data_IF_605909892558
#
_entry.id   IF_605909892558
#
_cell.length_a   1.000
_cell.length_b   1.000
_cell.length_c   1.000
_cell.angle_alpha   90.00
_cell.angle_beta   90.00
_cell.angle_gamma   90.00
#
_symmetry.space_group_name_H-M   'P 1'
#
loop_
_entity.id
_entity.type
_entity.pdbx_description
1 polymer ?
#
# COMPACT_ATOMS: atom_id res chain seq x y z
N UNK A 1 -10.58 -6.71 -0.87
CA UNK A 1 -9.89 -6.04 -1.86
C UNK A 1 -10.39 -4.53 -1.39
N UNK A 2 -9.27 -3.57 -1.95
CA UNK A 2 -9.08 -2.22 -1.59
C UNK A 2 -8.55 -1.28 -2.65
N UNK A 3 -9.55 -0.88 -3.21
CA UNK A 3 -9.21 0.53 -3.91
C UNK A 3 -9.58 1.96 -4.13
N UNK A 4 -8.72 2.44 -4.13
CA UNK A 4 -8.81 4.33 -3.47
C UNK A 4 -8.29 4.96 -4.94
N UNK A 5 -9.04 6.36 -5.64
CA UNK A 5 -8.86 6.95 -6.66
C UNK A 5 -8.64 8.59 -6.04
N UNK A 6 -7.34 8.84 -5.65
CA UNK A 6 -7.32 10.09 -5.32
C UNK A 6 -6.48 11.10 -6.00
N UNK A 7 -7.44 12.97 -6.08
CA UNK A 7 -6.39 13.54 -6.47
C UNK A 7 -6.67 14.48 -5.44
N UNK A 8 -5.15 15.05 -5.07
CA UNK A 8 -4.98 16.07 -4.05
C UNK A 8 -3.60 16.63 -5.12
N UNK A 9 -3.52 18.09 -5.47
CA UNK A 9 -2.60 18.80 -6.52
C UNK A 9 -1.32 18.94 -5.94
N UNK A 10 -1.31 19.52 -4.39
CA UNK A 10 0.05 19.19 -3.52
C UNK A 10 0.16 18.83 -2.52
N UNK A 11 1.40 18.60 -1.97
CA UNK A 11 1.78 17.79 -0.71
C UNK A 11 1.05 18.53 0.63
N UNK A 12 0.78 19.79 0.50
CA UNK A 12 -0.48 20.50 1.83
C UNK A 12 -1.36 19.75 1.42
N UNK A 13 -2.01 19.26 0.46
CA UNK A 13 -3.40 18.56 0.22
C UNK A 13 -3.31 17.25 0.34
N UNK A 14 -2.50 16.71 0.66
CA UNK A 14 -2.42 15.36 1.02
C UNK A 14 -3.47 14.65 1.65
N UNK A 15 -3.88 13.56 1.48
CA UNK A 15 -4.96 13.08 1.68
C UNK A 15 -4.72 11.61 2.44
N UNK A 16 -4.95 11.36 3.30
CA UNK A 16 -4.78 10.66 4.42
C UNK A 16 -6.18 9.23 4.30
N UNK A 17 -5.46 8.11 3.84
CA UNK A 17 -6.73 6.82 3.68
C UNK A 17 -6.48 6.24 4.29
N UNK A 18 -7.07 4.96 5.10
CA UNK A 18 -7.18 4.07 5.53
C UNK A 18 -6.84 2.63 4.77
N UNK A 19 -5.58 1.66 4.20
CA UNK A 19 -5.39 1.33 3.65
C UNK A 19 -5.57 -0.42 4.68
N UNK A 20 -6.18 -1.44 4.25
CA UNK A 20 -6.14 -2.61 4.82
C UNK A 20 -4.14 -3.35 4.44
N UNK A 21 -4.56 -3.21 6.13
CA UNK A 21 -2.80 -3.49 6.27
C UNK A 21 -2.79 -5.31 7.01
N UNK A 22 -2.11 -6.03 7.30
CA UNK A 22 -1.05 -7.32 7.69
C UNK A 22 -1.89 -7.52 9.18
N UNK A 23 -2.00 -8.24 9.61
CA UNK A 23 -2.66 -8.13 11.69
C UNK A 23 -1.42 -7.69 12.03
N UNK A 24 -1.68 -6.86 12.82
CA UNK A 24 -0.78 -6.41 14.11
C UNK A 24 0.07 -4.96 13.26
N UNK A 25 0.15 -4.56 12.40
CA UNK A 25 0.30 -3.64 11.35
C UNK A 25 -1.00 -2.32 11.23
N UNK A 26 -0.60 -0.78 11.40
CA UNK A 26 -1.44 0.08 10.73
C UNK A 26 -0.25 0.84 10.29
N UNK A 27 -0.96 0.87 8.63
CA UNK A 27 0.26 2.72 8.14
C UNK A 27 -1.06 3.26 7.73
N UNK A 28 -0.71 4.96 8.11
CA UNK A 28 -1.62 5.83 6.88
C UNK A 28 -0.74 6.27 6.13
N UNK A 29 -0.89 5.69 4.82
CA UNK A 29 -0.50 6.13 3.46
C UNK A 29 -0.99 7.43 3.52
N UNK A 30 -0.36 8.75 3.09
CA UNK A 30 0.09 9.91 2.39
C UNK A 30 -0.18 10.01 1.21
N UNK A 31 -1.08 10.01 0.30
CA UNK A 31 -1.90 10.24 -1.40
C UNK A 31 -1.78 11.93 -1.73
N UNK A 32 -0.81 12.10 -2.48
CA UNK A 32 -0.69 12.94 -3.05
C UNK A 32 -0.55 13.04 -4.17
N UNK A 33 -0.72 14.03 -5.42
CA UNK A 33 -0.88 13.95 -7.05
C UNK A 33 -1.98 13.40 -7.27
N UNK A 34 -2.11 13.21 -8.63
CA UNK A 34 -3.67 12.48 -9.00
C UNK A 34 -2.91 10.82 -9.23
N UNK A 35 -4.04 10.20 -9.15
CA UNK A 35 -3.52 8.47 -9.43
C UNK A 35 -4.49 7.51 -8.79
N UNK A 36 -4.54 6.28 -8.56
CA UNK A 36 -5.30 5.25 -8.19
C UNK A 36 -4.36 4.54 -7.55
N UNK A 37 -4.91 3.84 -6.28
CA UNK A 37 -4.01 2.97 -5.40
C UNK A 37 -5.05 1.77 -5.14
N UNK A 38 -4.80 0.49 -5.11
CA UNK A 38 -5.07 -0.88 -5.09
C UNK A 38 -4.61 -1.39 -4.26
N UNK A 39 -5.10 -2.40 -3.18
CA UNK A 39 -4.63 -2.84 -2.13
C UNK A 39 -5.51 -4.41 -1.99
N UNK A 40 -4.29 -5.51 -2.37
CA UNK A 40 -5.18 -7.16 -2.37
C UNK A 40 -4.11 -7.57 -0.85
N UNK A 41 -5.22 -7.66 0.57
CA UNK A 41 -4.54 -8.73 1.26
C UNK A 41 -5.79 -10.20 1.44
N UNK A 42 -4.80 -11.04 1.16
CA UNK A 42 -4.87 -12.73 1.07
C UNK A 42 -4.88 -13.07 2.56
N UNK A 43 -5.42 -13.30 3.30
CA UNK A 43 -5.45 -14.41 4.70
C UNK A 43 -5.90 -15.54 4.31
N UNK A 44 -4.92 -16.91 4.63
CA UNK A 44 -5.21 -18.09 4.46
C UNK A 44 -4.94 -18.66 5.71
N UNK A 45 -5.81 -19.59 6.31
CA UNK A 45 -5.69 -20.12 7.60
C UNK A 45 -5.71 -21.86 7.48
N UNK A 46 -4.62 -22.43 7.13
CA UNK A 46 -5.13 -23.91 6.55
C UNK A 46 -5.22 -24.64 8.06
N UNK A 47 -4.67 -24.03 9.28
CA UNK A 47 -5.09 -24.95 10.57
C UNK A 47 -5.41 -23.61 11.58
N UNK A 48 -5.70 -24.00 12.95
CA UNK A 48 -5.37 -23.46 13.88
C UNK A 48 -4.41 -22.94 14.04
N UNK A 49 -3.33 -23.22 13.92
CA UNK A 49 -1.56 -23.47 13.75
C UNK A 49 -1.32 -22.66 12.97
N UNK A 50 -1.45 -22.25 11.82
CA UNK A 50 -0.26 -22.15 10.80
C UNK A 50 -1.74 -20.79 10.10
N UNK A 51 -1.16 -19.20 10.17
CA UNK A 51 -1.79 -18.52 9.46
C UNK A 51 -1.30 -17.66 8.85
N UNK A 52 -1.71 -17.83 7.43
CA UNK A 52 -0.43 -17.14 6.01
C UNK A 52 -1.21 -15.63 6.22
N UNK A 53 -0.67 -14.47 5.70
CA UNK A 53 -1.31 -13.42 5.44
C UNK A 53 -0.34 -12.87 3.91
N UNK A 54 -0.90 -11.97 3.27
CA UNK A 54 -0.25 -11.66 2.23
C UNK A 54 -1.03 -10.26 1.68
N UNK A 55 -0.07 -9.22 1.41
CA UNK A 55 -0.53 -8.53 1.21
C UNK A 55 0.34 -7.51 0.34
N UNK A 56 -0.58 -7.35 -1.43
CA UNK A 56 0.00 -6.54 -2.27
C UNK A 56 -0.99 -4.83 -2.41
N UNK A 57 -0.21 -3.83 -2.23
CA UNK A 57 -0.17 -2.43 -2.12
C UNK A 57 0.23 -1.83 -3.63
N UNK A 58 -0.40 -1.31 -4.82
CA UNK A 58 -0.03 -1.01 -6.02
C UNK A 58 -0.40 0.70 -5.94
N UNK A 59 0.36 1.26 -6.02
CA UNK A 59 -0.09 2.70 -6.27
C UNK A 59 0.49 3.37 -7.55
N UNK A 60 -0.66 3.63 -8.61
CA UNK A 60 -0.24 4.31 -9.67
C UNK A 60 -0.66 5.54 -10.04
N UNK A 61 0.24 6.65 -10.32
CA UNK A 61 0.22 8.08 -10.85
C UNK A 61 0.23 8.26 -11.64
N UNK A 62 -0.56 9.01 -12.82
CA UNK A 62 -1.07 9.12 -14.18
C UNK A 62 -0.07 10.53 -14.06
N UNK A 63 0.67 11.34 -13.06
CA UNK A 63 0.83 12.39 -13.44
C UNK A 63 2.11 13.06 -13.12
N UNK A 64 2.44 12.23 -12.63
CA UNK A 64 4.24 12.55 -12.25
C UNK A 64 5.17 11.19 -12.55
N UNK A 65 6.08 11.61 -13.05
CA UNK A 65 7.08 9.86 -13.55
C UNK A 65 7.81 9.73 -11.76
N UNK A 66 8.37 10.41 -10.91
CA UNK A 66 8.85 10.45 -10.52
C UNK A 66 8.48 11.26 -8.75
N UNK A 67 8.21 10.64 -7.52
CA UNK A 67 8.03 10.48 -6.30
C UNK A 67 9.39 10.21 -5.46
N UNK A 68 9.74 11.65 -4.54
CA UNK A 68 10.70 12.17 -3.62
C UNK A 68 11.67 12.76 -4.25
N UNK A 69 12.80 12.88 -3.09
CA UNK A 69 13.57 14.14 -3.33
C UNK A 69 15.42 13.46 -3.12
N UNK A 70 16.51 13.60 -3.71
CA UNK A 70 17.84 13.12 -3.32
C UNK A 70 17.59 11.08 -3.29
N UNK A 71 17.94 10.38 -2.62
CA UNK A 71 18.30 9.31 -3.19
C UNK A 71 16.78 7.94 -2.58
N UNK A 72 15.81 8.66 -2.17
CA UNK A 72 14.63 7.88 -2.13
C UNK A 72 13.52 8.49 -3.11
N UNK A 73 14.26 9.08 -4.04
CA UNK A 73 13.71 9.05 -5.42
C UNK A 73 13.24 7.68 -6.00
N UNK A 74 11.98 7.46 -5.97
CA UNK A 74 11.11 6.51 -6.55
C UNK A 74 11.08 6.44 -8.20
N UNK A 75 12.17 6.42 -9.31
CA UNK A 75 11.85 6.70 -10.52
C UNK A 75 10.95 5.46 -11.35
N UNK A 76 9.33 5.88 -10.94
CA UNK A 76 8.70 5.11 -11.47
C UNK A 76 7.43 5.46 -11.42
N UNK A 77 6.55 5.28 -12.30
CA UNK A 77 5.00 5.70 -12.07
C UNK A 77 3.65 5.01 -11.24
N UNK A 78 4.72 3.77 -10.50
CA UNK A 78 4.23 2.81 -10.36
C UNK A 78 4.84 2.60 -8.81
N UNK A 79 4.35 2.79 -7.37
CA UNK A 79 5.04 2.42 -6.59
C UNK A 79 3.80 0.44 -6.40
N UNK A 80 4.93 -0.11 -6.32
CA UNK A 80 4.23 -1.52 -5.40
C UNK A 80 5.00 -2.02 -3.97
N UNK A 81 4.30 -2.69 -2.97
CA UNK A 81 4.63 -2.84 -1.63
C UNK A 81 3.95 -4.25 -1.82
N UNK A 82 4.84 -5.20 -1.60
CA UNK A 82 4.33 -6.71 -1.55
C UNK A 82 4.71 -6.93 0.24
N UNK A 83 3.93 -7.46 1.10
CA UNK A 83 4.66 -7.70 2.14
C UNK A 83 3.61 -9.16 2.51
N UNK A 84 4.68 -9.97 3.13
CA UNK A 84 4.21 -11.44 3.46
C UNK A 84 4.14 -11.63 4.81
N UNK A 85 3.20 -12.19 5.37
CA UNK A 85 3.79 -12.89 7.17
C UNK A 85 2.95 -14.33 7.62
N UNK A 86 3.89 -14.91 7.67
CA UNK A 86 3.84 -16.40 7.85
C UNK A 86 3.46 -16.46 10.07
N UNK A 87 2.37 -17.10 10.22
CA UNK A 87 2.42 -17.24 11.83
C UNK A 87 2.30 -18.73 11.99
N UNK A 88 2.91 -19.21 12.88
CA UNK A 88 2.89 -20.83 13.24
C UNK A 88 2.62 -20.74 15.10
N UNK A 89 1.48 -21.36 15.31
CA UNK A 89 1.43 -21.48 16.97
C UNK A 89 1.53 -22.58 17.53
N UNK A 90 1.82 -22.55 18.33
CA UNK A 90 2.38 -24.30 18.73
C UNK A 90 1.28 -24.19 20.49
#
# INVERSE_FOLDING_TARGET
>A
MFGAVFSAPDFSARLFAYEPQLRGRGAFPSFYGRGCAGVLLVQWKPSLHWTCECRYAAIYRSDRAAVGSGMQRIDGHSQQDLSFQLRYVF
#
